data_IF_750147071697
#
_entry.id   IF_750147071697
#
_cell.length_a   1.000
_cell.length_b   1.000
_cell.length_c   1.000
_cell.angle_alpha   90.00
_cell.angle_beta   90.00
_cell.angle_gamma   90.00
#
_symmetry.space_group_name_H-M   'P 1'
#
loop_
_entity.id
_entity.type
_entity.pdbx_description
1 polymer ?
#
# COMPACT_ATOMS: atom_id res chain seq x y z
N UNK A 1 2.94 9.82 16.25
CA UNK A 1 2.21 8.77 16.02
C UNK A 1 2.01 8.09 14.90
N UNK A 2 1.86 6.55 15.20
CA UNK A 2 2.35 5.51 14.01
C UNK A 2 0.92 4.75 14.39
N UNK A 3 0.71 3.92 13.32
CA UNK A 3 -0.57 3.28 13.50
C UNK A 3 -0.92 1.71 12.67
N UNK A 4 -1.24 0.70 12.54
CA UNK A 4 -1.08 -0.49 12.15
C UNK A 4 -2.68 -0.61 11.82
N UNK A 5 -2.74 -0.78 10.18
CA UNK A 5 -4.26 -0.45 9.55
C UNK A 5 -4.51 -1.78 9.50
N UNK A 6 -5.46 -2.30 10.14
CA UNK A 6 -6.41 -3.50 10.05
C UNK A 6 -6.64 -3.94 8.05
N UNK A 7 -6.64 -4.67 7.16
CA UNK A 7 -6.86 -4.79 5.88
C UNK A 7 -7.91 -5.97 6.33
N UNK A 8 -8.46 -6.66 6.95
CA UNK A 8 -9.24 -7.77 6.96
C UNK A 8 -10.38 -7.58 8.20
N UNK A 9 -11.20 -7.71 7.98
CA UNK A 9 -12.70 -8.26 8.89
C UNK A 9 -12.05 -9.26 10.40
N UNK A 10 -12.57 -8.48 11.65
CA UNK A 10 -11.58 -9.41 12.55
C UNK A 10 -10.46 -8.86 13.22
N UNK A 11 -9.04 -8.08 12.43
CA UNK A 11 -8.26 -7.31 12.62
C UNK A 11 -8.69 -6.36 13.83
N UNK A 12 -7.64 -5.81 14.42
CA UNK A 12 -7.50 -5.00 15.18
C UNK A 12 -6.91 -4.03 15.24
N UNK A 13 -7.33 -2.86 14.67
CA UNK A 13 -6.67 -1.63 14.69
C UNK A 13 -5.68 -1.22 15.78
N UNK A 14 -4.46 -1.23 15.86
CA UNK A 14 -3.79 -0.40 16.51
C UNK A 14 -2.67 0.64 16.38
N UNK A 15 -3.03 1.62 17.20
CA UNK A 15 -2.76 3.06 17.42
C UNK A 15 -1.77 3.43 18.80
N UNK A 16 -0.24 4.11 18.03
CA UNK A 16 0.44 4.62 19.32
C UNK A 16 0.28 5.63 18.99
N UNK A 17 0.55 6.70 20.29
CA UNK A 17 0.49 7.89 20.95
C UNK A 17 1.83 8.24 21.57
N UNK A 18 2.30 9.24 21.70
CA UNK A 18 3.37 9.97 22.19
C UNK A 18 3.46 11.22 22.52
N UNK A 19 3.23 11.81 23.84
CA UNK A 19 3.50 12.79 23.82
C UNK A 19 4.91 13.62 23.84
N UNK A 20 5.21 14.47 23.09
CA UNK A 20 6.50 15.23 23.05
C UNK A 20 7.34 16.27 24.12
N UNK A 21 6.18 16.46 25.09
CA UNK A 21 6.29 17.43 26.26
C UNK A 21 6.55 16.39 27.58
N UNK A 22 6.40 17.52 28.40
CA UNK A 22 6.81 16.95 29.93
C UNK A 22 5.33 16.71 30.35
N UNK A 23 3.79 16.57 29.56
CA UNK A 23 3.05 16.48 30.03
C UNK A 23 2.07 15.04 29.53
N UNK A 24 1.76 14.60 30.04
CA UNK A 24 1.51 13.41 29.81
C UNK A 24 0.02 13.45 28.73
N UNK A 25 -0.31 12.47 27.70
CA UNK A 25 -1.77 12.52 27.49
C UNK A 25 -2.61 13.23 28.46
N UNK A 26 -3.86 13.33 28.29
CA UNK A 26 -5.09 13.20 29.06
C UNK A 26 -6.06 12.32 28.02
N UNK A 27 -6.03 12.79 27.15
CA UNK A 27 -7.24 11.35 26.19
C UNK A 27 -7.42 11.11 24.54
N UNK A 28 -7.42 10.68 24.38
CA UNK A 28 -7.48 10.06 22.87
C UNK A 28 -8.79 9.74 22.18
N UNK A 29 -9.19 10.25 21.19
CA UNK A 29 -11.09 10.04 20.60
C UNK A 29 -9.91 9.65 19.08
N UNK A 30 -11.21 8.45 18.84
CA UNK A 30 -10.97 8.11 17.19
C UNK A 30 -12.26 7.76 16.83
N UNK A 31 -12.18 8.72 15.62
CA UNK A 31 -14.14 8.92 14.60
C UNK A 31 -13.54 7.56 13.65
N UNK A 32 -14.04 6.55 13.65
CA UNK A 32 -14.54 6.16 12.65
C UNK A 32 -16.04 5.86 11.70
N UNK A 33 -15.75 6.49 10.48
CA UNK A 33 -16.70 6.93 9.49
C UNK A 33 -16.99 5.58 8.67
N UNK A 34 -18.15 4.99 9.19
CA UNK A 34 -18.38 3.70 8.02
C UNK A 34 -18.85 4.12 6.71
N UNK A 35 -19.17 2.89 5.66
CA UNK A 35 -19.72 3.64 4.57
C UNK A 35 -21.30 4.02 4.81
N UNK A 36 -21.46 3.16 5.51
CA UNK A 36 -23.08 3.54 5.97
C UNK A 36 -23.53 5.35 6.33
N UNK A 37 -22.44 5.40 6.82
CA UNK A 37 -22.49 6.85 7.08
C UNK A 37 -22.82 6.84 8.93
N UNK A 38 -22.30 5.93 9.34
CA UNK A 38 -22.93 5.43 10.58
C UNK A 38 -21.00 5.93 11.28
N UNK A 39 -21.07 7.13 12.65
CA UNK A 39 -19.77 7.28 12.80
C UNK A 39 -19.64 6.78 14.31
N UNK A 40 -19.14 6.46 14.61
CA UNK A 40 -18.29 5.89 16.17
C UNK A 40 -17.48 6.18 16.57
N UNK A 41 -17.41 6.99 17.83
CA UNK A 41 -16.63 7.57 18.46
C UNK A 41 -15.96 6.92 19.73
N UNK A 42 -14.67 6.07 19.09
CA UNK A 42 -13.91 5.75 20.71
C UNK A 42 -13.21 6.33 21.54
N UNK A 43 -13.67 7.09 23.05
CA UNK A 43 -12.16 7.83 24.08
C UNK A 43 -11.84 7.00 24.52
N UNK A 44 -10.23 7.20 24.56
CA UNK A 44 -9.97 6.37 25.60
C UNK A 44 -9.14 7.60 26.61
N UNK A 45 -9.30 7.32 27.86
CA UNK A 45 -8.49 7.97 28.92
C UNK A 45 -7.24 7.60 29.98
N UNK A 46 -5.95 8.32 29.75
CA UNK A 46 -4.76 7.63 30.30
C UNK A 46 -4.03 8.95 30.69
N UNK A 47 -2.81 8.73 31.67
CA UNK A 47 -1.75 9.56 31.99
C UNK A 47 -0.49 9.20 31.54
N UNK A 48 -0.74 8.87 30.79
CA UNK A 48 1.18 8.26 30.07
C UNK A 48 1.39 9.03 29.37
N UNK A 49 2.80 8.99 28.81
CA UNK A 49 3.52 9.48 28.13
C UNK A 49 3.26 8.61 26.56
N UNK A 50 3.63 7.53 26.50
CA UNK A 50 3.30 6.61 25.59
C UNK A 50 2.29 5.75 25.64
N UNK A 51 1.06 5.34 24.74
CA UNK A 51 -0.16 4.53 24.89
C UNK A 51 -0.45 3.75 23.33
N UNK A 52 -0.89 2.38 23.55
CA UNK A 52 -0.96 1.90 22.43
C UNK A 52 -2.65 1.16 23.12
N UNK A 53 -3.48 1.20 21.64
CA UNK A 53 -4.87 0.72 21.84
C UNK A 53 -5.07 -0.04 20.85
N UNK A 54 -6.28 -0.65 21.03
CA UNK A 54 -6.55 -2.37 20.30
C UNK A 54 -8.13 -2.09 19.74
N UNK A 55 -8.22 -1.52 18.80
CA UNK A 55 -9.99 -0.76 18.64
C UNK A 55 -10.76 -2.11 18.27
N UNK A 56 -12.51 -2.55 18.44
CA UNK A 56 -13.14 -3.37 18.16
C UNK A 56 -13.19 -3.18 16.27
N UNK A 57 -12.72 -4.52 15.64
CA UNK A 57 -12.74 -4.81 14.47
C UNK A 57 -13.44 -4.64 13.73
N UNK A 58 -12.69 -3.71 12.02
CA UNK A 58 -14.00 -3.50 11.34
C UNK A 58 -14.99 -4.93 10.68
N UNK A 59 -16.50 -4.82 11.12
CA UNK A 59 -16.75 -6.21 10.88
C UNK A 59 -17.95 -5.66 9.38
N UNK A 60 -17.44 -5.09 8.97
CA UNK A 60 -18.06 -4.56 7.44
C UNK A 60 -16.71 -4.27 6.14
N UNK A 61 -16.50 -4.96 5.24
CA UNK A 61 -15.74 -4.41 4.51
C UNK A 61 -16.35 -3.50 3.46
N UNK A 62 -15.13 -3.02 2.70
CA UNK A 62 -15.58 -1.26 2.18
C UNK A 62 -14.64 -0.14 2.64
N UNK A 63 -14.42 0.94 1.84
CA UNK A 63 -13.69 1.61 2.34
C UNK A 63 -14.30 2.62 3.75
N UNK A 64 -13.25 2.51 4.60
CA UNK A 64 -13.99 3.20 5.86
C UNK A 64 -13.01 4.77 6.28
N UNK A 65 -13.73 5.92 6.96
CA UNK A 65 -12.65 7.04 6.77
C UNK A 65 -12.02 6.41 8.20
N UNK A 66 -11.15 6.96 8.96
CA UNK A 66 -10.30 7.49 10.53
C UNK A 66 -9.87 8.85 10.55
N UNK A 67 -10.24 9.46 11.07
CA UNK A 67 -9.98 10.28 11.83
C UNK A 67 -9.68 10.29 13.49
N UNK A 68 -8.09 11.02 14.11
CA UNK A 68 -7.99 10.66 15.38
C UNK A 68 -7.33 11.94 16.04
N UNK A 69 -8.41 12.04 17.02
CA UNK A 69 -7.27 13.42 17.94
C UNK A 69 -7.02 13.12 19.40
N UNK A 70 -5.93 13.51 20.21
CA UNK A 70 -5.21 13.58 20.93
C UNK A 70 -5.09 14.82 21.71
N UNK A 71 -5.42 14.75 23.06
CA UNK A 71 -5.37 16.21 24.20
C UNK A 71 -4.16 15.65 25.26
N UNK A 72 -3.58 16.69 25.59
CA UNK A 72 -2.25 16.49 26.89
C UNK A 72 -3.02 17.18 28.42
N UNK A 73 -2.82 16.64 29.66
CA UNK A 73 -2.97 17.01 30.63
C UNK A 73 -2.52 18.71 30.93
N UNK A 74 -2.33 19.66 29.92
CA UNK A 74 -1.88 21.26 30.02
C UNK A 74 -3.68 21.45 28.95
N UNK A 75 -4.26 20.74 28.03
CA UNK A 75 -5.24 20.85 27.71
C UNK A 75 -4.70 21.16 26.11
N UNK A 76 -3.60 21.19 25.35
CA UNK A 76 -3.05 21.02 23.95
C UNK A 76 -3.95 19.73 23.24
N UNK A 77 -4.06 20.15 21.93
CA UNK A 77 -4.52 19.40 21.38
C UNK A 77 -3.87 18.90 19.59
N UNK A 78 -3.62 17.69 19.35
CA UNK A 78 -3.68 17.43 18.00
C UNK A 78 -4.16 16.45 17.27
N UNK A 79 -4.64 16.49 15.59
CA UNK A 79 -4.91 15.62 15.19
C UNK A 79 -4.28 14.97 13.87
N UNK A 80 -4.51 13.49 13.49
CA UNK A 80 -4.49 13.04 12.30
C UNK A 80 -4.97 13.79 10.96
N UNK A 81 -4.51 13.74 9.78
CA UNK A 81 -5.58 13.60 8.64
C UNK A 81 -6.52 12.58 8.72
N UNK A 82 -7.27 12.81 7.73
CA UNK A 82 -8.50 11.67 7.31
C UNK A 82 -8.03 10.70 6.38
N UNK A 83 -7.45 9.51 7.05
CA UNK A 83 -7.42 8.18 6.17
C UNK A 83 -8.68 7.11 5.67
N UNK A 84 -8.29 7.31 4.54
CA UNK A 84 -9.47 5.85 4.04
C UNK A 84 -8.37 4.78 4.32
N UNK A 85 -9.54 3.59 4.98
CA UNK A 85 -8.83 2.59 4.86
C UNK A 85 -9.83 1.18 4.45
N UNK A 86 -8.99 1.05 3.65
CA UNK A 86 -10.06 -0.38 2.98
C UNK A 86 -9.96 -1.80 3.52
N UNK A 87 -10.69 -2.20 3.69
CA UNK A 87 -11.44 -3.29 5.00
C UNK A 87 -11.97 -4.74 3.78
N UNK A 88 -11.26 -5.64 3.46
CA UNK A 88 -11.43 -6.61 2.73
C UNK A 88 -11.64 -7.91 2.90
N UNK A 89 -12.45 -9.28 2.61
CA UNK A 89 -12.03 -10.44 2.91
C UNK A 89 -10.58 -10.83 2.63
N UNK A 90 -9.69 -11.72 3.07
CA UNK A 90 -8.61 -12.49 2.52
C UNK A 90 -9.26 -13.92 3.37
N UNK A 91 -9.80 -15.10 2.88
CA UNK A 91 -9.92 -16.14 3.54
C UNK A 91 -8.52 -17.16 3.94
N UNK A 92 -7.03 -17.20 3.45
CA UNK A 92 -6.20 -17.85 3.89
C UNK A 92 -5.09 -17.03 4.58
N UNK A 93 -5.58 -15.51 4.69
CA UNK A 93 -4.64 -14.58 4.89
C UNK A 93 -3.06 -13.83 4.40
N UNK A 94 -3.04 -14.09 2.85
CA UNK A 94 -1.86 -14.20 1.88
C UNK A 94 -1.38 -12.99 1.42
N UNK A 95 -2.23 -11.84 1.96
CA UNK A 95 -1.98 -10.38 1.21
C UNK A 95 -3.28 -10.00 0.53
N UNK A 96 -3.48 -11.13 -0.70
CA UNK A 96 -4.81 -11.01 -1.52
C UNK A 96 -5.85 -10.87 -1.35
N UNK A 97 -6.85 -9.89 -1.89
CA UNK A 97 -8.55 -10.43 -1.33
C UNK A 97 -9.13 -11.28 -2.36
N UNK A 98 -10.23 -11.60 -1.47
CA UNK A 98 -11.04 -12.77 -2.04
C UNK A 98 -11.54 -12.45 -3.04
N UNK A 99 -11.77 -11.33 -3.39
CA UNK A 99 -12.75 -10.79 -5.00
C UNK A 99 -11.69 -10.69 -5.50
N UNK A 100 -10.60 -9.86 -5.64
CA UNK A 100 -9.97 -9.68 -6.36
C UNK A 100 -9.02 -11.15 -6.72
N UNK A 101 -8.59 -12.15 -5.80
CA UNK A 101 -8.55 -13.47 -6.74
C UNK A 101 -9.07 -14.08 -7.71
N UNK A 102 -10.47 -14.34 -6.71
CA UNK A 102 -11.73 -15.01 -7.80
C UNK A 102 -11.56 -14.02 -9.15
N UNK A 103 -11.58 -12.72 -9.16
CA UNK A 103 -11.69 -11.58 -10.46
C UNK A 103 -10.31 -12.31 -11.05
N UNK A 104 -9.31 -13.06 -10.81
CA UNK A 104 -7.95 -13.09 -11.78
C UNK A 104 -8.31 -14.79 -11.96
N UNK A 105 -8.71 -15.28 -11.15
CA UNK A 105 -8.73 -16.99 -11.63
C UNK A 105 -8.31 -18.04 -10.20
N UNK A 106 -7.64 -17.48 -9.58
CA UNK A 106 -6.57 -17.76 -7.85
C UNK A 106 -7.89 -18.20 -7.44
N UNK A 107 -7.40 -19.05 -6.15
CA UNK A 107 -8.27 -20.01 -5.19
C UNK A 107 -8.22 -19.26 -3.98
N UNK A 108 -9.08 -18.36 -3.23
CA UNK A 108 -9.06 -17.94 -2.15
C UNK A 108 -9.06 -18.37 -0.86
N UNK A 109 -8.54 -19.53 -1.27
CA UNK A 109 -8.18 -20.76 0.43
C UNK A 109 -6.89 -21.19 0.08
N UNK A 110 -6.08 -20.75 -0.46
CA UNK A 110 -4.54 -21.65 -1.07
C UNK A 110 -3.77 -20.22 -1.13
N UNK A 111 -3.28 -19.82 0.28
CA UNK A 111 -2.12 -18.71 0.11
C UNK A 111 -0.85 -18.86 -0.24
N UNK A 112 -0.95 -20.17 -1.16
CA UNK A 112 0.51 -20.62 -1.58
C UNK A 112 0.78 -19.80 -3.04
N UNK A 113 -0.73 -19.39 -3.85
CA UNK A 113 -1.02 -19.41 -4.91
C UNK A 113 -0.72 -17.82 -4.54
N UNK A 114 -0.10 -17.00 -3.60
CA UNK A 114 0.19 -15.95 -4.06
C UNK A 114 1.82 -15.40 -4.21
N UNK A 115 2.25 -16.68 -4.11
CA UNK A 115 3.92 -16.75 -4.45
C UNK A 115 4.12 -17.48 -5.96
N UNK A 116 3.07 -17.61 -7.14
CA UNK A 116 3.09 -18.03 -7.98
C UNK A 116 3.36 -16.96 -8.75
N UNK A 117 4.05 -17.19 -10.34
CA UNK A 117 4.25 -16.06 -11.32
C UNK A 117 3.25 -17.06 -12.67
N UNK A 118 2.21 -17.02 -12.56
CA UNK A 118 1.22 -17.25 -14.14
C UNK A 118 1.32 -17.37 -14.87
N UNK A 119 1.67 -16.14 -15.66
CA UNK A 119 2.40 -15.67 -16.84
C UNK A 119 4.07 -15.80 -17.10
N UNK A 120 4.77 -16.10 -16.03
CA UNK A 120 5.69 -16.06 -15.94
C UNK A 120 6.99 -14.85 -16.83
N UNK A 121 6.42 -13.54 -16.15
CA UNK A 121 7.03 -11.94 -16.11
C UNK A 121 7.73 -12.06 -15.18
N UNK A 122 7.89 -12.39 -13.84
CA UNK A 122 8.44 -12.27 -13.05
C UNK A 122 7.77 -11.40 -12.13
N UNK A 123 6.73 -11.26 -11.29
CA UNK A 123 5.72 -11.00 -10.90
C UNK A 123 5.13 -11.80 -9.82
N UNK A 124 5.18 -12.00 -8.94
CA UNK A 124 4.18 -12.62 -8.11
C UNK A 124 3.09 -12.68 -8.27
N UNK A 125 1.90 -13.04 -8.06
CA UNK A 125 0.41 -13.06 -7.46
C UNK A 125 0.20 -11.84 -6.68
N UNK A 126 0.88 -11.97 -5.41
CA UNK A 126 0.67 -10.92 -4.57
C UNK A 126 1.47 -9.62 -5.23
N UNK A 127 2.39 -9.57 -5.64
CA UNK A 127 3.19 -8.13 -6.26
C UNK A 127 1.83 -7.67 -7.60
N UNK A 128 1.52 -8.62 -8.31
CA UNK A 128 0.67 -8.11 -9.25
C UNK A 128 -0.68 -7.35 -8.59
N UNK A 129 -0.67 -7.82 -7.49
CA UNK A 129 -2.07 -7.12 -6.87
C UNK A 129 -1.90 -6.04 -5.96
N UNK A 130 -0.51 -6.03 -5.72
CA UNK A 130 -0.21 -4.53 -5.36
C UNK A 130 0.52 -3.47 -6.18
N UNK A 131 0.71 -3.97 -7.41
CA UNK A 131 1.05 -2.92 -8.30
C UNK A 131 -0.49 -3.22 -9.20
N UNK A 132 -1.68 -3.74 -9.08
CA UNK A 132 -2.69 -3.57 -9.63
C UNK A 132 -2.08 -4.27 -10.95
N UNK A 133 -2.12 -5.12 -11.42
CA UNK A 133 -1.63 -5.69 -12.68
C UNK A 133 -2.65 -7.09 -12.61
N UNK A 134 -2.64 -7.77 -13.79
CA UNK A 134 -3.39 -8.91 -13.78
C UNK A 134 -1.91 -10.16 -14.18
N UNK A 135 -2.14 -11.39 -12.96
CA UNK A 135 -1.26 -12.29 -12.74
C UNK A 135 -1.71 -13.21 -14.07
N UNK A 136 -2.07 -13.11 -14.74
CA UNK A 136 -2.50 -14.00 -15.64
C UNK A 136 -2.14 -13.46 -17.38
N UNK A 137 -1.62 -12.28 -17.46
CA UNK A 137 -1.27 -11.05 -18.58
C UNK A 137 -0.02 -10.51 -17.91
N UNK A 138 1.13 -11.01 -19.29
CA UNK A 138 2.44 -10.47 -18.74
C UNK A 138 2.66 -8.98 -19.02
N UNK A 139 1.97 -8.20 -19.70
CA UNK A 139 1.91 -7.12 -19.60
C UNK A 139 0.31 -6.10 -20.12
N UNK A 140 -0.01 -5.89 -18.43
CA UNK A 140 -1.07 -5.41 -18.55
C UNK A 140 -1.54 -4.65 -19.28
N UNK A 141 -0.94 -3.34 -19.56
CA UNK A 141 -1.38 -2.30 -20.69
C UNK A 141 -1.10 -2.04 -21.89
N UNK A 142 -0.68 -3.28 -22.50
CA UNK A 142 -0.34 -3.95 -23.33
C UNK A 142 0.57 -2.81 -24.59
N UNK A 143 1.55 -1.99 -24.27
CA UNK A 143 2.50 -1.07 -24.78
C UNK A 143 3.66 -1.97 -24.99
N UNK A 144 3.83 -3.40 -24.78
CA UNK A 144 4.84 -4.12 -25.49
C UNK A 144 6.10 -4.55 -24.25
N UNK A 145 6.09 -3.81 -23.37
CA UNK A 145 6.84 -4.41 -22.28
C UNK A 145 6.02 -5.30 -21.20
N UNK A 146 6.72 -5.87 -19.88
CA UNK A 146 6.04 -6.89 -19.22
C UNK A 146 5.94 -6.08 -17.88
N UNK A 147 5.23 -6.69 -17.35
CA UNK A 147 4.46 -5.43 -16.04
C UNK A 147 6.12 -5.96 -14.91
N UNK A 148 6.61 -7.13 -14.74
CA UNK A 148 7.68 -7.06 -13.96
C UNK A 148 9.07 -6.86 -14.32
N UNK A 149 9.07 -6.67 -15.96
CA UNK A 149 10.23 -5.21 -16.38
C UNK A 149 10.06 -4.18 -16.26
N UNK A 150 8.87 -3.41 -16.27
CA UNK A 150 8.77 -2.35 -15.69
C UNK A 150 8.67 -1.88 -14.19
N UNK A 151 8.77 -2.58 -13.57
CA UNK A 151 8.50 -2.86 -12.04
C UNK A 151 9.71 -2.54 -11.77
N UNK A 152 11.12 -3.24 -12.32
CA UNK A 152 11.89 -3.84 -12.63
C UNK A 152 12.86 -2.12 -12.94
N UNK A 153 12.35 -1.30 -14.01
CA UNK A 153 12.93 -0.55 -14.24
C UNK A 153 12.47 0.90 -13.92
N UNK A 154 11.33 0.65 -13.31
CA UNK A 154 10.70 1.74 -12.15
C UNK A 154 9.83 3.00 -13.11
N UNK A 155 9.06 2.03 -14.04
CA UNK A 155 7.99 2.53 -14.74
C UNK A 155 6.52 1.84 -13.87
N UNK A 156 5.57 2.61 -14.41
CA UNK A 156 4.15 2.06 -14.49
C UNK A 156 3.57 1.12 -15.08
N UNK A 157 3.15 -0.20 -14.44
CA UNK A 157 2.77 -0.96 -15.75
C UNK A 157 1.66 -0.79 -16.27
N UNK A 158 0.92 -0.21 -15.52
CA UNK A 158 -0.60 0.49 -15.79
C UNK A 158 -0.76 1.71 -16.96
N UNK A 159 0.44 2.04 -16.95
CA UNK A 159 0.49 3.16 -18.05
C UNK A 159 1.13 2.60 -20.10
N UNK A 160 0.42 2.87 -20.75
CA UNK A 160 0.77 2.54 -21.99
C UNK A 160 1.57 3.62 -22.40
N UNK A 161 2.44 4.26 -21.81
CA UNK A 161 3.32 5.39 -22.07
C UNK A 161 5.00 4.67 -22.33
N UNK A 162 5.28 3.95 -23.46
CA UNK A 162 6.30 3.17 -23.13
C UNK A 162 7.53 3.76 -22.35
N UNK A 163 7.99 2.98 -21.78
CA UNK A 163 9.35 3.26 -20.95
C UNK A 163 9.95 3.84 -21.24
N UNK A 164 10.12 5.33 -21.27
CA UNK A 164 11.49 6.09 -21.86
C UNK A 164 12.71 5.43 -21.78
N UNK A 165 13.23 5.23 -22.82
CA UNK A 165 13.89 4.31 -23.35
C UNK A 165 15.29 5.41 -22.44
N UNK A 166 15.60 4.70 -21.76
CA UNK A 166 17.12 5.96 -21.21
C UNK A 166 18.13 5.76 -22.04
N UNK A 167 17.96 5.63 -23.50
CA UNK A 167 19.01 5.36 -24.26
C UNK A 167 20.18 5.19 -23.77
N UNK A 168 20.88 3.94 -23.14
CA UNK A 168 22.34 4.37 -22.82
C UNK A 168 23.04 5.05 -24.00
N UNK A 169 23.14 6.37 -23.93
CA UNK A 169 24.11 6.69 -25.10
C UNK A 169 24.99 6.30 -25.72
N UNK A 170 24.51 6.02 -26.83
CA UNK A 170 25.27 4.96 -27.55
C UNK A 170 27.13 5.62 -27.77
N UNK A 171 27.82 4.96 -27.06
CA UNK A 171 29.32 5.97 -27.14
C UNK A 171 29.68 6.55 -28.66
N UNK A 172 29.80 7.89 -28.84
CA UNK A 172 29.67 8.59 -29.94
C UNK A 172 30.72 7.67 -30.73
N UNK A 173 30.01 7.11 -32.24
CA UNK A 173 31.25 6.48 -32.95
C UNK A 173 32.76 7.32 -33.21
N UNK A 174 33.52 6.75 -32.63
CA UNK A 174 35.23 7.30 -33.21
C UNK A 174 35.43 7.58 -34.49
N UNK A 175 35.16 8.92 -34.70
CA UNK A 175 35.50 9.72 -35.75
C UNK A 175 37.23 9.28 -36.70
N UNK A 176 37.52 7.84 -37.08
CA UNK A 176 37.92 7.89 -37.56
C UNK A 176 39.24 8.74 -38.58
N UNK A 177 39.65 9.60 -38.50
CA UNK A 177 40.43 10.57 -39.38
C UNK A 177 41.88 9.89 -39.97
N UNK A 178 41.24 9.61 -41.27
CA UNK A 178 42.58 9.11 -42.00
C UNK A 178 44.16 9.79 -41.88
N UNK A 179 44.95 9.23 -41.48
CA UNK A 179 46.13 9.73 -40.90
C UNK A 179 47.32 10.27 -42.36
N UNK A 180 47.36 11.58 -41.86
CA UNK A 180 48.25 12.16 -42.87
C UNK A 180 49.17 11.56 -43.36
N UNK A 181 49.82 11.02 -44.74
CA UNK A 181 50.85 10.42 -45.00
C UNK A 181 51.47 11.73 -45.01
N UNK A 182 53.33 12.19 -44.36
CA UNK A 182 53.91 12.64 -44.90
C UNK A 182 54.71 12.25 -46.07
N UNK A 183 55.09 12.45 -46.99
CA UNK A 183 55.78 12.00 -48.12
C UNK A 183 57.47 12.32 -47.36
#
# INVERSE_FOLDING_TARGET
MRYIIPTYPGESLTIHFSASDNFALSHVVVEVIYLNGTEIEYRYEDNFHRLSFTFPTFNTTGMHILQIFAWDMAGNTNSSHRMGIKVTWDTDFDGMDDRWEREHGLDPSDKNDASLDPDGDGLTNLEEYLNGTNPQDEGTDDDGFTDGREVEEGTNPNDPSLPTLRRKRRPPRKRITPSSMQL
#
